data_IF_200749822397
#
_entry.id   IF_200749822397
#
_cell.length_a   1.000
_cell.length_b   1.000
_cell.length_c   1.000
_cell.angle_alpha   90.00
_cell.angle_beta   90.00
_cell.angle_gamma   90.00
#
_symmetry.space_group_name_H-M   'P 1'
#
loop_
_entity.id
_entity.type
_entity.pdbx_description
1 polymer ?
#
# COMPACT_ATOMS: atom_id res chain seq x y z
N UNK A 1 -23.71 6.85 -7.07
CA UNK A 1 -23.88 6.15 -5.33
C UNK A 1 -21.71 6.10 -5.58
N UNK A 2 -21.80 6.27 -4.65
CA UNK A 2 -20.07 6.49 -4.21
C UNK A 2 -19.49 4.73 -4.57
N UNK A 3 -18.50 4.41 -5.93
CA UNK A 3 -18.40 3.35 -6.26
C UNK A 3 -17.30 2.96 -4.71
N UNK A 4 -17.71 1.21 -5.07
CA UNK A 4 -16.46 0.36 -4.37
C UNK A 4 -15.00 1.00 -3.63
N UNK A 5 -15.73 0.71 -2.34
CA UNK A 5 -14.53 0.05 -1.13
C UNK A 5 -13.57 -1.29 -1.60
N UNK A 6 -12.26 -1.10 -1.48
CA UNK A 6 -11.50 -2.18 -2.08
C UNK A 6 -11.88 -3.15 -1.41
N UNK A 7 -12.04 -4.45 -2.40
CA UNK A 7 -12.59 -6.03 -2.59
C UNK A 7 -11.65 -6.76 -1.28
N UNK A 8 -11.90 -6.04 0.39
CA UNK A 8 -11.21 -6.86 1.22
C UNK A 8 -12.88 -7.62 1.87
N UNK A 9 -12.25 -8.53 2.26
CA UNK A 9 -13.51 -9.51 3.16
C UNK A 9 -13.87 -8.89 4.05
N UNK A 10 -12.24 -8.30 5.05
CA UNK A 10 -12.67 -7.64 6.55
C UNK A 10 -11.52 -6.50 6.55
N UNK A 11 -11.60 -5.81 7.08
CA UNK A 11 -10.82 -4.04 7.48
C UNK A 11 -11.18 -4.69 9.57
N UNK A 12 -10.27 -5.13 10.22
CA UNK A 12 -10.36 -4.76 11.93
C UNK A 12 -8.51 -4.21 12.16
N UNK A 13 -8.56 -4.07 13.66
CA UNK A 13 -7.95 -3.35 14.52
C UNK A 13 -7.82 -4.11 15.84
N UNK A 14 -6.36 -4.74 16.27
CA UNK A 14 -6.06 -5.24 17.61
C UNK A 14 -5.08 -4.12 17.95
N UNK A 15 -5.91 -3.68 19.50
CA UNK A 15 -4.98 -3.09 20.28
C UNK A 15 -4.38 -3.95 21.58
N UNK A 16 -3.08 -3.38 21.89
CA UNK A 16 -2.13 -4.15 22.61
C UNK A 16 -1.61 -3.24 23.68
N UNK A 17 -1.33 -3.78 24.89
CA UNK A 17 -0.72 -3.11 25.60
C UNK A 17 0.39 -3.70 26.56
N UNK A 18 1.49 -3.01 26.68
CA UNK A 18 2.66 -3.39 27.01
C UNK A 18 3.46 -4.22 26.39
N UNK A 19 3.58 -4.33 24.98
CA UNK A 19 3.71 -4.93 24.18
C UNK A 19 4.92 -4.40 23.44
N UNK A 20 4.45 -2.81 23.33
CA UNK A 20 5.36 -2.11 22.16
C UNK A 20 6.37 -1.27 23.72
N UNK A 21 8.07 -1.30 23.24
CA UNK A 21 8.49 -0.32 24.08
C UNK A 21 8.07 1.28 23.99
N UNK A 22 8.09 1.55 22.63
CA UNK A 22 8.14 2.81 22.20
C UNK A 22 6.83 3.65 22.94
N UNK A 23 5.97 2.35 23.18
CA UNK A 23 4.16 2.84 24.18
C UNK A 23 3.74 2.19 24.91
N UNK A 24 2.64 2.51 25.70
CA UNK A 24 1.99 1.70 26.79
C UNK A 24 0.57 0.87 26.08
N UNK A 25 0.32 1.56 24.63
CA UNK A 25 -0.64 0.97 23.77
C UNK A 25 -0.28 1.17 22.44
N UNK A 26 -0.41 -0.01 21.69
CA UNK A 26 -0.05 -0.15 20.32
C UNK A 26 -1.22 -1.07 19.49
N UNK A 27 -2.04 0.52 18.47
CA UNK A 27 -2.88 -0.34 17.72
C UNK A 27 -2.54 -1.20 16.74
N UNK A 28 -2.57 -2.52 16.11
CA UNK A 28 -2.37 -2.99 14.78
C UNK A 28 -3.32 -3.19 13.72
N UNK A 29 -3.34 -2.35 13.01
CA UNK A 29 -4.50 -2.38 11.65
C UNK A 29 -4.09 -3.58 10.85
N UNK A 30 -5.35 -4.11 10.65
CA UNK A 30 -5.28 -5.32 9.22
C UNK A 30 -6.23 -5.52 8.72
N UNK A 31 -6.32 -6.05 7.45
CA UNK A 31 -7.34 -6.19 6.47
C UNK A 31 -6.65 -7.75 5.92
N UNK A 32 -7.85 -8.25 5.65
CA UNK A 32 -8.15 -9.89 4.73
C UNK A 32 -9.17 -10.22 4.06
N UNK A 33 -8.43 -10.70 3.32
CA UNK A 33 -9.37 -11.01 1.71
C UNK A 33 -8.95 -12.72 1.34
N UNK A 34 -10.21 -13.35 1.10
CA UNK A 34 -9.40 -14.79 0.90
C UNK A 34 -9.68 -15.48 -0.70
N UNK A 35 -8.55 -15.57 -1.48
CA UNK A 35 -9.11 -16.13 -2.47
C UNK A 35 -9.25 -17.20 -3.04
N UNK A 36 -10.27 -18.00 -3.40
CA UNK A 36 -10.71 -19.27 -4.00
C UNK A 36 -10.73 -19.66 -5.17
N UNK A 37 -9.93 -18.69 -5.94
CA UNK A 37 -9.77 -19.42 -7.26
C UNK A 37 -8.60 -20.07 -7.70
N UNK A 38 -8.64 -21.03 -8.37
CA UNK A 38 -7.32 -21.80 -8.83
C UNK A 38 -6.71 -21.03 -9.27
N UNK A 39 -6.58 -19.96 -10.21
CA UNK A 39 -5.82 -18.68 -10.78
C UNK A 39 -6.28 -17.63 -10.19
N UNK A 40 -6.11 -16.87 -9.26
CA UNK A 40 -6.50 -15.64 -9.18
C UNK A 40 -5.12 -14.56 -9.90
N UNK A 41 -6.34 -14.07 -10.69
CA UNK A 41 -5.34 -12.58 -11.55
C UNK A 41 -3.96 -11.90 -10.19
N UNK A 42 -3.37 -11.80 -10.99
CA UNK A 42 -2.11 -10.90 -10.08
C UNK A 42 -2.88 -9.88 -9.74
N UNK A 43 -2.83 -9.30 -8.14
CA UNK A 43 -3.39 -8.05 -8.01
C UNK A 43 -2.19 -7.45 -7.19
N UNK A 44 -1.47 -6.01 -7.85
CA UNK A 44 -0.93 -4.78 -7.48
C UNK A 44 -2.00 -3.95 -6.04
N UNK A 45 -1.21 -4.09 -4.98
CA UNK A 45 -1.90 -3.06 -3.83
C UNK A 45 -0.65 -2.56 -3.28
N UNK A 46 -1.07 -1.13 -3.27
CA UNK A 46 -0.85 0.24 -2.73
C UNK A 46 -0.74 0.45 -1.42
N UNK A 47 0.10 0.74 -0.87
CA UNK A 47 -0.21 1.32 0.35
C UNK A 47 0.61 2.30 0.63
N UNK A 48 0.16 3.58 1.30
CA UNK A 48 0.39 5.09 1.51
C UNK A 48 0.16 5.48 2.76
N UNK A 49 1.49 5.76 3.87
CA UNK A 49 1.06 5.67 5.02
C UNK A 49 2.19 7.02 5.29
N UNK A 50 1.46 8.15 5.46
CA UNK A 50 1.56 9.63 6.11
C UNK A 50 1.85 9.56 7.27
N UNK A 51 3.09 9.82 7.36
CA UNK A 51 3.30 10.10 9.20
C UNK A 51 3.92 11.75 8.84
N UNK A 52 3.36 12.43 10.63
CA UNK A 52 4.14 13.65 11.19
C UNK A 52 3.76 13.58 12.42
N UNK A 53 4.67 14.33 12.95
CA UNK A 53 5.22 14.32 13.94
C UNK A 53 4.83 15.31 15.29
N UNK A 54 4.07 16.16 14.66
CA UNK A 54 3.08 17.42 14.49
C UNK A 54 1.74 17.69 15.13
N UNK A 55 1.57 18.51 15.75
CA UNK A 55 -0.06 18.40 15.62
C UNK A 55 -0.78 19.67 14.95
N UNK A 56 0.21 20.09 13.54
CA UNK A 56 -0.36 21.10 12.65
C UNK A 56 -1.57 20.17 11.79
N UNK A 57 -2.46 20.88 11.28
CA UNK A 57 -3.12 20.91 10.07
C UNK A 57 -2.72 20.24 8.62
N UNK A 58 -2.87 18.96 8.18
CA UNK A 58 -2.35 18.67 6.88
C UNK A 58 -3.31 19.78 5.55
N UNK A 59 -2.35 19.53 4.59
CA UNK A 59 -3.12 20.61 3.61
C UNK A 59 -3.14 19.63 2.54
N UNK A 60 -4.27 19.91 1.38
CA UNK A 60 -4.86 18.72 0.39
C UNK A 60 -3.78 18.11 -0.22
N UNK A 61 -2.73 18.64 -0.39
CA UNK A 61 -1.83 18.22 -0.60
C UNK A 61 -0.83 17.10 -0.07
N UNK A 62 -0.95 17.65 0.91
CA UNK A 62 -0.17 16.85 1.89
C UNK A 62 -0.74 14.92 2.34
N UNK A 63 -2.00 15.47 2.13
CA UNK A 63 -2.91 14.36 2.10
C UNK A 63 -2.89 13.30 0.76
N UNK A 64 -2.41 13.90 -0.19
CA UNK A 64 -2.96 13.32 -1.74
C UNK A 64 -1.07 13.63 -2.02
N UNK A 65 -0.44 12.47 -1.45
CA UNK A 65 1.12 12.23 -1.99
C UNK A 65 1.38 11.69 -3.53
N UNK A 66 0.44 11.26 -3.99
CA UNK A 66 0.08 10.56 -5.18
C UNK A 66 -0.29 11.13 -5.99
N UNK A 67 0.46 11.42 -7.15
CA UNK A 67 0.24 12.48 -8.33
C UNK A 67 -0.53 11.17 -9.75
N UNK A 68 0.15 10.47 -9.71
CA UNK A 68 -0.31 9.33 -10.84
C UNK A 68 0.17 7.97 -10.45
N UNK A 69 -0.31 7.09 -11.12
CA UNK A 69 -0.26 5.63 -11.32
C UNK A 69 -1.27 4.84 -12.16
N UNK A 70 -0.04 4.76 -12.69
CA UNK A 70 -0.28 3.63 -14.52
C UNK A 70 0.18 2.07 -13.99
N UNK A 71 -0.72 1.08 -14.11
CA UNK A 71 -0.51 0.19 -14.20
C UNK A 71 -0.27 -0.37 -15.66
N UNK A 72 0.86 -1.34 -15.41
CA UNK A 72 1.35 -2.12 -16.51
C UNK A 72 1.03 -3.50 -16.66
N UNK A 73 0.53 -4.27 -17.46
CA UNK A 73 0.25 -5.87 -17.61
C UNK A 73 1.77 -6.70 -17.48
N UNK A 74 2.47 -6.22 -18.65
CA UNK A 74 4.04 -6.73 -19.06
C UNK A 74 4.73 -5.53 -18.41
N UNK A 75 5.44 -5.55 -17.44
CA UNK A 75 7.01 -4.49 -17.55
C UNK A 75 7.99 -4.48 -18.59
N UNK A 76 8.72 -3.30 -18.56
CA UNK A 76 10.02 -3.29 -19.62
C UNK A 76 11.03 -4.63 -19.34
N UNK A 77 11.03 -4.69 -17.67
CA UNK A 77 11.58 -6.16 -17.31
C UNK A 77 11.06 -7.07 -17.90
N UNK A 78 9.99 -7.09 -18.50
CA UNK A 78 8.94 -8.64 -18.55
C UNK A 78 8.43 -9.02 -17.48
N UNK A 79 8.28 -8.52 -16.22
CA UNK A 79 7.51 -8.93 -15.11
C UNK A 79 5.73 -9.33 -15.35
N UNK A 80 4.93 -9.85 -14.70
CA UNK A 80 3.88 -10.03 -15.47
C UNK A 80 2.94 -9.21 -14.94
N UNK A 81 3.36 -8.14 -14.09
CA UNK A 81 2.50 -7.25 -13.69
C UNK A 81 3.36 -6.13 -12.98
N UNK A 82 3.03 -4.75 -13.28
CA UNK A 82 3.91 -3.86 -12.28
C UNK A 82 3.36 -2.49 -12.08
N UNK A 83 4.07 -1.45 -12.05
CA UNK A 83 3.36 -0.05 -12.35
C UNK A 83 4.63 1.11 -12.00
N UNK A 84 4.01 2.19 -12.67
CA UNK A 84 5.00 3.55 -12.80
C UNK A 84 3.83 4.21 -11.78
N UNK A 85 4.53 5.30 -10.71
CA UNK A 85 4.17 5.88 -9.38
C UNK A 85 4.82 6.84 -9.80
N UNK A 86 3.85 8.26 -9.95
CA UNK A 86 4.22 9.58 -9.71
C UNK A 86 3.93 10.21 -7.96
N UNK A 87 4.88 10.62 -7.73
CA UNK A 87 4.83 11.54 -6.46
C UNK A 87 4.00 12.83 -6.76
N UNK A 88 3.66 12.96 -5.76
CA UNK A 88 2.95 14.66 -5.93
C UNK A 88 4.54 15.97 -5.90
N UNK A 89 5.55 15.17 -5.15
CA UNK A 89 6.73 15.72 -5.69
C UNK A 89 7.65 15.61 -7.36
N UNK A 90 6.65 14.56 -8.43
CA UNK A 90 7.14 14.46 -9.21
C UNK A 90 8.14 13.16 -9.43
N UNK A 91 8.72 12.76 -8.08
CA UNK A 91 9.89 11.65 -8.02
C UNK A 91 8.89 10.37 -8.86
N UNK A 92 9.23 9.68 -9.55
CA UNK A 92 9.16 8.43 -10.29
C UNK A 92 9.81 7.45 -9.72
N UNK A 93 8.60 6.25 -9.42
CA UNK A 93 9.50 4.90 -8.95
C UNK A 93 8.73 3.98 -10.10
N UNK A 94 9.42 3.08 -10.27
CA UNK A 94 9.03 1.86 -10.88
C UNK A 94 8.89 0.73 -10.12
N UNK A 95 7.87 -0.24 -9.79
CA UNK A 95 7.84 -1.47 -9.21
C UNK A 95 7.26 -2.75 -10.33
N UNK A 96 8.09 -3.68 -10.50
CA UNK A 96 7.54 -5.02 -10.89
C UNK A 96 8.16 -5.69 -9.97
N UNK A 97 7.35 -6.91 -10.39
CA UNK A 97 7.51 -8.34 -9.17
C UNK A 97 9.28 -9.34 -9.82
N UNK A 98 9.91 -8.49 -10.83
CA UNK A 98 11.00 -9.52 -10.98
C UNK A 98 12.15 -9.45 -9.85
N UNK A 99 12.19 -8.80 -8.68
CA UNK A 99 12.96 -8.80 -7.62
C UNK A 99 12.52 -8.64 -6.63
N UNK A 100 11.23 -8.69 -6.17
CA UNK A 100 10.30 -9.30 -4.96
C UNK A 100 10.78 -9.88 -4.20
N UNK A 101 12.11 -10.82 -4.79
CA UNK A 101 12.70 -12.11 -4.14
C UNK A 101 13.71 -10.98 -2.74
N UNK A 102 12.83 -10.52 -1.80
CA UNK A 102 13.82 -9.10 -0.92
C UNK A 102 14.62 -9.91 -0.59
N UNK A 103 15.90 -8.83 -0.69
CA UNK A 103 17.61 -9.01 -0.04
C UNK A 103 17.50 -10.74 0.45
N UNK A 104 17.86 -11.35 -0.95
CA UNK A 104 18.69 -12.71 -0.95
C UNK A 104 20.28 -12.00 0.03
N UNK A 105 19.93 -12.66 0.43
CA UNK A 105 21.63 -12.37 1.67
C UNK A 105 21.57 -14.29 1.67
#
# INVERSE_FOLDING_TARGET
>A
MPEDLPDWDKVDKLVHQGRNAEADESTVLYAYRKRMAKNPAMELMITVLLHKTDDSERSEEELSPMKNIEIMDITPSYSALGTNLTLSDNKMYEVDFIDIDGYRS
#
